data_IF_853008884371
#
_entry.id   IF_853008884371
#
_cell.length_a   1.000
_cell.length_b   1.000
_cell.length_c   1.000
_cell.angle_alpha   90.00
_cell.angle_beta   90.00
_cell.angle_gamma   90.00
#
_symmetry.space_group_name_H-M   'P 1'
#
loop_
_entity.id
_entity.type
_entity.pdbx_description
1 polymer ?
#
# COMPACT_ATOMS: atom_id res chain seq x y z
N UNK A 1 25.34 25.26 -44.02
CA UNK A 1 24.41 24.41 -45.53
C UNK A 1 24.84 23.21 -45.00
N UNK A 2 23.91 22.73 -45.60
CA UNK A 2 23.99 20.92 -45.65
C UNK A 2 24.91 20.20 -45.24
N UNK A 3 23.90 19.19 -44.13
CA UNK A 3 23.66 17.99 -44.63
C UNK A 3 24.49 16.92 -44.44
N UNK A 4 24.28 15.14 -44.40
CA UNK A 4 23.29 14.45 -43.97
C UNK A 4 23.94 13.19 -43.32
N UNK A 5 23.58 12.30 -42.51
CA UNK A 5 22.78 11.21 -42.52
C UNK A 5 22.09 10.70 -41.05
N UNK A 6 20.95 10.56 -41.00
CA UNK A 6 20.19 10.37 -40.03
C UNK A 6 19.32 8.62 -40.77
N UNK A 7 19.50 7.94 -39.95
CA UNK A 7 18.89 6.49 -40.73
C UNK A 7 17.77 6.37 -39.46
N UNK A 8 16.77 6.65 -38.97
CA UNK A 8 15.15 6.08 -38.63
C UNK A 8 14.83 5.49 -39.80
N UNK A 9 13.91 4.09 -39.15
CA UNK A 9 12.66 3.97 -40.04
C UNK A 9 11.75 4.31 -38.56
N UNK A 10 10.71 5.45 -38.70
CA UNK A 10 9.44 5.24 -38.47
C UNK A 10 8.75 4.17 -38.90
N UNK A 11 7.57 3.38 -38.34
CA UNK A 11 6.57 2.58 -38.69
C UNK A 11 5.39 2.61 -37.84
N UNK A 12 4.53 3.87 -38.09
CA UNK A 12 2.99 4.21 -37.69
C UNK A 12 2.24 2.83 -38.09
N UNK A 13 1.71 1.58 -37.96
CA UNK A 13 0.40 1.15 -38.26
C UNK A 13 -0.55 1.30 -37.55
N UNK A 14 -1.45 2.29 -37.78
CA UNK A 14 -3.25 2.29 -37.66
C UNK A 14 -3.44 1.02 -38.23
N UNK A 15 -4.27 0.01 -37.47
CA UNK A 15 -5.28 -0.74 -37.64
C UNK A 15 -6.11 -1.09 -36.36
N UNK A 16 -7.28 -0.91 -36.10
CA UNK A 16 -8.06 -1.29 -34.95
C UNK A 16 -8.23 -0.57 -34.01
N UNK A 17 -8.62 0.82 -34.08
CA UNK A 17 -9.36 1.26 -32.64
C UNK A 17 -11.02 1.51 -32.99
N UNK A 18 -11.78 0.23 -32.91
CA UNK A 18 -13.18 0.75 -32.54
C UNK A 18 -13.20 2.12 -31.67
N UNK A 19 -14.24 2.51 -32.37
CA UNK A 19 -14.94 4.18 -31.92
C UNK A 19 -15.42 3.55 -30.93
N UNK A 20 -15.43 4.63 -29.56
CA UNK A 20 -16.24 4.89 -28.33
C UNK A 20 -16.68 6.20 -28.96
N UNK A 21 -18.03 6.15 -28.31
CA UNK A 21 -18.67 7.29 -28.20
C UNK A 21 -18.37 8.68 -27.74
N UNK A 22 -18.25 9.99 -28.42
CA UNK A 22 -18.46 10.83 -27.63
C UNK A 22 -19.35 11.88 -27.04
N UNK A 23 -18.82 11.89 -25.89
CA UNK A 23 -19.89 12.71 -24.96
C UNK A 23 -19.12 12.82 -23.50
N UNK A 24 -18.00 13.12 -23.33
CA UNK A 24 -17.54 13.81 -22.25
C UNK A 24 -16.79 15.16 -22.71
N UNK A 25 -17.50 15.99 -23.06
CA UNK A 25 -16.11 17.31 -22.97
C UNK A 25 -17.18 18.39 -21.90
N UNK A 26 -16.53 18.57 -21.09
CA UNK A 26 -17.10 20.16 -20.73
C UNK A 26 -17.69 19.52 -18.92
N UNK A 27 -16.77 19.65 -17.83
CA UNK A 27 -16.73 20.06 -16.27
C UNK A 27 -15.04 20.24 -15.94
N UNK A 28 -14.81 21.39 -16.45
CA UNK A 28 -13.71 22.13 -15.78
C UNK A 28 -14.08 23.74 -16.15
N UNK A 29 -14.75 23.84 -15.06
CA UNK A 29 -14.51 25.60 -14.26
C UNK A 29 -14.35 25.64 -13.38
N UNK A 30 -12.90 26.44 -13.75
CA UNK A 30 -12.14 27.11 -12.71
C UNK A 30 -13.08 27.98 -12.24
N UNK A 31 -13.09 28.53 -10.48
CA UNK A 31 -13.75 29.57 -9.88
C UNK A 31 -12.60 29.88 -8.53
N UNK A 32 -11.69 30.13 -9.47
CA UNK A 32 -10.91 30.79 -8.05
C UNK A 32 -11.37 31.94 -8.01
N UNK A 33 -11.75 32.13 -6.28
CA UNK A 33 -11.87 33.96 -6.02
C UNK A 33 -10.75 34.28 -5.40
N UNK A 34 -10.00 35.54 -6.09
CA UNK A 34 -8.95 36.20 -5.45
C UNK A 34 -9.15 36.80 -4.46
N UNK A 35 -8.46 36.68 -3.26
CA UNK A 35 -8.30 37.65 -2.20
C UNK A 35 -7.88 39.06 -2.92
N UNK A 36 -8.89 39.95 -2.13
CA UNK A 36 -8.33 41.41 -1.90
C UNK A 36 -7.40 42.31 -0.94
N UNK A 37 -6.28 42.76 -1.00
CA UNK A 37 -5.27 43.18 -0.33
C UNK A 37 -5.97 44.12 -0.06
N UNK A 38 -6.34 44.13 1.71
CA UNK A 38 -6.38 45.82 2.07
C UNK A 38 -5.08 46.25 3.41
N UNK A 39 -5.03 47.54 2.53
CA UNK A 39 -4.26 47.93 3.54
C UNK A 39 -4.66 48.54 5.07
N UNK A 40 -3.06 48.39 5.56
CA UNK A 40 -3.06 48.53 6.97
C UNK A 40 -3.49 49.81 7.88
N UNK A 41 -3.82 49.38 8.84
CA UNK A 41 -4.03 50.09 9.67
C UNK A 41 -4.15 49.86 11.72
N UNK A 42 -3.29 50.72 12.21
CA UNK A 42 -3.14 50.43 13.69
C UNK A 42 -1.97 49.53 14.79
N UNK A 43 -1.12 50.22 15.58
CA UNK A 43 -0.56 49.50 16.50
C UNK A 43 -1.48 49.13 17.10
N UNK A 44 -0.90 48.10 17.85
CA UNK A 44 -1.87 47.21 19.22
C UNK A 44 -0.86 46.22 19.17
N UNK A 45 -0.07 45.75 20.40
CA UNK A 45 0.25 44.57 20.94
C UNK A 45 -0.66 44.37 21.45
N UNK A 46 -1.42 43.18 20.88
CA UNK A 46 -2.60 42.05 21.32
C UNK A 46 -1.29 41.53 22.03
N UNK A 47 -1.65 41.70 23.21
CA UNK A 47 -1.11 40.60 24.47
C UNK A 47 -1.67 39.48 24.52
N UNK A 48 -1.77 38.16 24.02
CA UNK A 48 -2.34 37.09 23.89
C UNK A 48 -2.19 36.96 25.80
N UNK A 49 -3.62 36.58 26.01
CA UNK A 49 -3.38 35.75 27.47
C UNK A 49 -3.31 34.49 27.31
N UNK A 50 -1.56 33.94 27.84
CA UNK A 50 -1.03 33.32 28.53
C UNK A 50 -2.34 32.27 28.99
N UNK A 51 -1.86 31.05 28.46
CA UNK A 51 -2.73 30.37 28.69
C UNK A 51 -1.65 29.55 29.77
N UNK A 52 -2.23 28.99 30.96
CA UNK A 52 -1.21 29.36 32.31
C UNK A 52 -0.86 27.62 31.94
N UNK A 53 0.29 27.30 31.15
CA UNK A 53 1.46 26.52 30.92
C UNK A 53 2.87 27.24 31.38
N UNK A 54 3.06 27.76 32.54
CA UNK A 54 4.22 27.60 33.34
C UNK A 54 4.92 26.38 33.15
N UNK A 55 6.18 26.36 33.02
CA UNK A 55 7.01 25.26 33.18
C UNK A 55 7.46 24.35 32.25
N UNK A 56 6.76 24.35 30.96
CA UNK A 56 7.55 22.94 30.30
C UNK A 56 8.56 24.06 28.84
N UNK A 57 9.61 22.67 29.09
CA UNK A 57 10.76 23.65 29.01
C UNK A 57 11.21 23.34 27.01
N UNK A 58 10.13 22.31 26.33
CA UNK A 58 9.65 22.26 25.12
C UNK A 58 9.00 23.16 24.40
N UNK A 59 8.66 24.29 25.10
CA UNK A 59 8.39 25.46 24.77
C UNK A 59 9.53 27.21 24.55
N UNK A 60 10.23 26.65 25.37
CA UNK A 60 11.24 27.64 25.58
C UNK A 60 12.46 27.38 24.19
N UNK A 61 12.00 26.22 22.85
CA UNK A 61 13.18 25.98 22.14
C UNK A 61 12.39 27.01 20.81
N UNK A 62 13.24 27.71 20.31
CA UNK A 62 12.76 28.61 18.74
C UNK A 62 11.79 28.14 18.11
N UNK A 63 11.95 26.90 17.88
CA UNK A 63 10.66 26.33 17.09
C UNK A 63 9.62 26.00 17.09
N UNK A 64 8.62 26.37 18.40
CA UNK A 64 7.43 25.89 19.36
C UNK A 64 6.47 25.36 18.63
N UNK A 65 6.22 26.23 17.68
CA UNK A 65 5.10 25.44 16.93
C UNK A 65 5.31 24.12 15.91
N UNK A 66 6.04 23.98 15.59
CA UNK A 66 6.76 22.21 15.01
C UNK A 66 7.27 21.67 15.56
N UNK A 67 7.83 21.70 17.00
CA UNK A 67 7.31 20.82 18.50
C UNK A 67 5.80 20.10 18.78
N UNK A 68 5.03 21.06 18.54
CA UNK A 68 3.57 20.09 18.47
C UNK A 68 3.09 18.69 17.91
N UNK A 69 4.27 19.10 16.38
CA UNK A 69 3.72 18.08 14.83
C UNK A 69 2.26 17.86 14.40
N UNK A 70 1.38 16.76 14.05
CA UNK A 70 0.26 16.99 13.52
C UNK A 70 -0.67 16.21 13.86
N UNK A 71 -0.04 15.71 15.06
CA UNK A 71 -1.32 14.36 15.31
C UNK A 71 -1.45 13.04 14.62
N UNK A 72 -0.65 13.28 13.61
CA UNK A 72 -0.88 11.92 12.52
C UNK A 72 -0.79 10.48 13.00
N UNK A 73 -1.74 9.64 13.24
CA UNK A 73 -1.61 8.09 13.38
C UNK A 73 -1.14 7.29 11.71
N UNK A 74 -1.15 8.28 11.11
CA UNK A 74 -0.73 7.76 9.51
C UNK A 74 -0.45 9.03 8.72
N UNK A 75 0.19 8.85 8.11
CA UNK A 75 0.95 9.73 7.24
C UNK A 75 0.92 9.41 5.36
N UNK A 76 1.15 10.28 4.71
CA UNK A 76 1.52 10.03 3.30
C UNK A 76 2.49 10.71 2.51
N UNK A 77 3.18 10.53 2.24
CA UNK A 77 4.74 11.75 1.07
C UNK A 77 4.21 11.23 0.08
N UNK A 78 3.93 12.23 -0.74
CA UNK A 78 3.78 12.38 -2.24
C UNK A 78 5.00 11.68 -3.19
N UNK A 79 6.25 12.17 -3.21
CA UNK A 79 7.50 11.93 -3.84
C UNK A 79 7.03 11.95 -4.91
N UNK A 80 6.82 11.31 -5.67
CA UNK A 80 6.37 11.42 -7.76
C UNK A 80 5.52 12.67 -7.40
N UNK A 81 5.70 13.39 -8.11
CA UNK A 81 7.07 13.61 -9.40
C UNK A 81 7.85 15.06 -9.04
N UNK A 82 7.04 15.95 -8.01
CA UNK A 82 7.75 17.34 -8.38
C UNK A 82 9.22 17.16 -7.07
N UNK A 83 8.99 16.38 -6.40
CA UNK A 83 9.55 16.16 -4.93
C UNK A 83 10.90 15.65 -5.83
N UNK A 84 11.00 13.79 -6.40
CA UNK A 84 11.82 12.85 -6.43
C UNK A 84 12.48 13.63 -8.27
N UNK A 85 12.13 14.69 -9.17
CA UNK A 85 12.73 15.19 -10.18
C UNK A 85 13.92 15.96 -9.49
N UNK A 86 13.80 16.40 -8.54
CA UNK A 86 14.79 17.46 -7.92
C UNK A 86 15.72 17.19 -6.44
N UNK A 87 15.13 16.29 -5.25
CA UNK A 87 15.46 15.79 -4.16
C UNK A 87 15.96 14.24 -4.11
N UNK A 88 16.51 13.73 -3.30
CA UNK A 88 16.64 12.17 -3.06
C UNK A 88 14.91 11.64 -2.64
N UNK A 89 14.82 10.78 -3.30
CA UNK A 89 13.62 9.92 -3.20
C UNK A 89 12.94 9.66 -1.59
N UNK A 90 11.89 9.02 -1.48
CA UNK A 90 11.66 8.63 -0.06
C UNK A 90 11.39 7.62 0.20
N UNK A 91 12.34 6.51 -0.47
CA UNK A 91 12.33 5.21 -0.60
C UNK A 91 13.02 4.57 0.84
N UNK A 92 14.36 5.12 1.23
CA UNK A 92 14.55 4.77 2.85
C UNK A 92 13.82 5.35 3.95
N UNK A 93 13.20 6.74 4.01
CA UNK A 93 12.67 7.47 5.12
C UNK A 93 11.23 6.64 5.57
N UNK A 94 10.53 6.20 4.23
CA UNK A 94 9.47 5.16 3.79
C UNK A 94 9.62 3.49 4.42
N UNK A 95 10.76 2.86 4.11
CA UNK A 95 10.99 2.27 4.50
C UNK A 95 11.52 1.57 5.75
N UNK A 96 12.07 2.85 6.25
CA UNK A 96 12.64 3.09 7.52
C UNK A 96 11.37 3.15 8.87
N UNK A 97 10.57 4.52 8.50
CA UNK A 97 9.84 4.86 9.18
C UNK A 97 8.84 3.39 9.80
N UNK A 98 8.34 3.09 8.35
CA UNK A 98 7.14 1.43 8.45
C UNK A 98 7.68 0.50 8.97
N UNK A 99 9.38 0.24 9.23
CA UNK A 99 10.10 -0.73 9.89
C UNK A 99 10.04 -0.84 11.70
N UNK A 100 9.76 -1.98 12.48
CA UNK A 100 9.45 -2.04 13.71
C UNK A 100 10.74 -1.32 14.52
N UNK A 101 12.15 -0.85 13.78
CA UNK A 101 13.33 -0.69 14.28
C UNK A 101 13.97 0.43 13.57
N UNK A 102 14.93 1.33 14.24
CA UNK A 102 15.96 2.12 13.68
C UNK A 102 17.20 2.08 14.21
N UNK A 103 17.78 3.47 14.33
CA UNK A 103 18.81 4.09 15.34
C UNK A 103 18.67 3.97 17.03
N UNK A 104 17.44 4.37 16.80
CA UNK A 104 17.36 4.02 18.22
C UNK A 104 16.94 3.27 19.18
N UNK A 105 16.57 2.05 18.52
CA UNK A 105 16.28 0.49 18.71
C UNK A 105 14.94 0.00 18.33
N UNK A 106 14.32 -0.93 19.03
CA UNK A 106 12.92 -1.51 18.64
C UNK A 106 11.84 -0.58 18.63
N UNK A 107 10.96 -0.44 18.01
CA UNK A 107 10.08 0.62 18.25
C UNK A 107 8.25 0.18 17.28
N UNK A 108 7.33 0.75 17.56
CA UNK A 108 6.13 0.92 17.04
C UNK A 108 6.59 1.51 15.33
N UNK A 109 5.97 0.68 14.17
CA UNK A 109 6.15 1.65 13.29
C UNK A 109 5.55 2.79 13.06
N UNK A 110 6.09 3.73 12.55
CA UNK A 110 4.88 4.89 11.65
C UNK A 110 4.46 4.55 10.39
N UNK A 111 3.49 5.01 10.30
CA UNK A 111 2.74 4.46 8.90
C UNK A 111 3.00 5.72 8.32
N UNK A 112 3.51 5.46 6.91
CA UNK A 112 4.05 6.25 6.16
C UNK A 112 3.44 5.48 4.39
N UNK A 113 2.18 5.91 4.00
CA UNK A 113 2.07 5.74 2.25
C UNK A 113 2.62 5.99 1.10
N UNK A 114 3.74 5.50 0.61
CA UNK A 114 4.50 5.49 -0.70
C UNK A 114 3.18 6.15 -1.21
N UNK A 115 3.42 7.15 -2.51
CA UNK A 115 2.74 8.12 -3.79
C UNK A 115 1.52 8.99 -2.80
N UNK A 116 1.45 9.40 -1.42
CA UNK A 116 0.89 9.38 -0.56
C UNK A 116 -0.60 8.39 -1.07
N UNK A 117 -0.58 7.91 -1.22
CA UNK A 117 -1.60 6.92 -1.50
C UNK A 117 -2.34 6.68 -0.06
N UNK A 118 -3.31 7.71 0.42
CA UNK A 118 -4.07 7.92 1.57
C UNK A 118 -5.08 6.55 2.05
N UNK A 119 -5.41 5.49 0.49
CA UNK A 119 -6.49 4.71 0.86
C UNK A 119 -5.71 3.12 1.16
N UNK A 120 -4.32 3.27 0.23
CA UNK A 120 -3.47 2.18 0.80
C UNK A 120 -3.08 2.19 2.63
N UNK A 121 -2.88 3.45 2.78
CA UNK A 121 -2.46 4.04 4.38
C UNK A 121 -3.54 3.74 5.27
N UNK A 122 -4.69 3.77 4.64
CA UNK A 122 -5.66 3.57 6.25
C UNK A 122 -6.11 1.83 5.91
N UNK A 123 -5.74 0.91 4.60
CA UNK A 123 -5.56 -0.11 4.78
C UNK A 123 -4.83 -0.99 5.36
N UNK A 124 -3.20 -0.28 5.87
CA UNK A 124 -2.33 -0.46 6.34
C UNK A 124 -2.58 -0.23 8.04
N UNK A 125 -3.38 1.02 8.22
CA UNK A 125 -3.41 1.41 9.30
C UNK A 125 -4.58 0.30 10.03
N UNK A 126 -5.54 -0.10 8.89
CA UNK A 126 -6.10 -1.25 9.76
C UNK A 126 -5.88 -2.36 10.33
N UNK A 127 -4.32 -2.76 9.40
CA UNK A 127 -4.03 -4.06 9.78
C UNK A 127 -3.10 -4.16 10.93
N UNK A 128 -2.48 -2.50 10.73
CA UNK A 128 -1.67 -2.47 11.70
C UNK A 128 -2.31 -2.01 13.46
N UNK A 129 -3.07 -1.52 13.66
CA UNK A 129 -4.02 -1.48 14.50
C UNK A 129 -4.79 -2.75 15.40
N UNK A 130 -4.95 -3.74 14.23
CA UNK A 130 -5.17 -5.21 14.55
C UNK A 130 -4.58 -6.02 15.34
N UNK A 131 -3.07 -6.01 14.68
CA UNK A 131 -1.96 -7.07 14.69
C UNK A 131 -0.42 -6.42 15.89
N UNK A 132 -0.79 -4.65 15.41
CA UNK A 132 0.19 -4.48 16.20
C UNK A 132 1.66 -4.65 15.53
N UNK A 133 1.65 -5.09 14.11
CA UNK A 133 2.72 -5.43 13.56
C UNK A 133 3.06 -4.47 12.59
N UNK A 134 4.39 -3.67 11.97
CA UNK A 134 4.64 -3.40 10.51
C UNK A 134 3.86 -4.13 9.58
N UNK A 135 3.18 -2.87 8.69
CA UNK A 135 2.82 -3.07 7.58
C UNK A 135 3.52 -2.86 6.01
N UNK A 136 3.18 -3.80 5.13
CA UNK A 136 4.19 -3.85 4.08
C UNK A 136 3.14 -2.86 2.79
N UNK A 137 3.65 -1.41 2.38
CA UNK A 137 3.29 -1.24 0.78
C UNK A 137 3.61 -1.97 -0.13
N UNK A 138 2.80 -2.16 -0.97
CA UNK A 138 3.11 -2.60 -2.26
C UNK A 138 2.31 -2.66 -3.66
N UNK A 139 3.12 -2.68 -4.73
CA UNK A 139 2.17 -2.51 -6.12
C UNK A 139 2.21 -4.04 -6.30
N UNK A 140 0.84 -4.26 -6.72
CA UNK A 140 0.37 -5.26 -7.11
C UNK A 140 1.08 -5.72 -8.53
N UNK A 141 1.92 -5.70 -9.19
CA UNK A 141 2.79 -5.27 -10.06
C UNK A 141 2.76 -6.18 -11.63
N UNK A 142 2.30 -7.81 -11.21
CA UNK A 142 2.78 -8.80 -11.85
C UNK A 142 1.73 -10.10 -11.69
N UNK A 143 0.86 -10.29 -12.29
CA UNK A 143 0.30 -11.83 -12.39
C UNK A 143 1.48 -12.58 -13.43
N UNK A 144 1.95 -13.91 -12.74
CA UNK A 144 2.54 -14.80 -13.26
C UNK A 144 2.35 -16.34 -13.45
N UNK A 145 1.03 -16.31 -14.40
CA UNK A 145 0.83 -17.63 -15.02
C UNK A 145 1.82 -18.99 -14.62
N UNK A 146 1.33 -19.86 -14.54
CA UNK A 146 2.15 -21.40 -14.62
C UNK A 146 2.45 -21.74 -16.19
N UNK A 147 2.08 -20.91 -16.77
CA UNK A 147 2.33 -20.97 -18.63
C UNK A 147 3.46 -19.95 -18.56
N UNK A 148 3.13 -19.09 -17.89
CA UNK A 148 4.27 -17.87 -18.38
C UNK A 148 5.47 -18.17 -17.50
N UNK A 149 5.47 -18.67 -16.39
CA UNK A 149 6.30 -19.22 -15.83
C UNK A 149 7.38 -20.08 -16.39
N UNK A 150 6.62 -21.22 -16.96
CA UNK A 150 7.16 -22.59 -17.59
C UNK A 150 7.66 -21.77 -19.21
N UNK A 151 7.23 -20.60 -19.80
CA UNK A 151 7.49 -20.31 -21.53
C UNK A 151 9.02 -19.59 -20.94
N UNK A 152 9.19 -18.73 -20.09
CA UNK A 152 10.31 -18.12 -19.35
C UNK A 152 11.79 -18.54 -19.05
N UNK A 153 11.57 -19.73 -18.17
CA UNK A 153 12.25 -20.01 -17.14
C UNK A 153 12.71 -21.64 -17.59
N UNK A 154 11.44 -22.33 -18.20
CA UNK A 154 11.58 -24.11 -18.35
C UNK A 154 10.74 -24.15 -17.54
N UNK A 155 10.39 -24.04 -15.78
CA UNK A 155 10.17 -24.04 -14.83
C UNK A 155 8.70 -24.66 -14.87
N UNK A 156 8.11 -26.02 -14.01
CA UNK A 156 6.78 -25.78 -13.51
C UNK A 156 6.82 -25.68 -12.07
N UNK A 157 5.56 -24.80 -11.17
CA UNK A 157 6.25 -24.51 -10.23
C UNK A 157 5.19 -25.53 -9.43
N UNK A 158 5.69 -26.06 -8.24
CA UNK A 158 4.70 -27.01 -7.45
C UNK A 158 4.67 -26.36 -5.63
N UNK A 159 3.28 -26.54 -5.28
CA UNK A 159 3.19 -26.23 -3.91
C UNK A 159 2.34 -25.29 -4.18
N UNK A 160 2.40 -24.07 -3.15
CA UNK A 160 1.73 -22.96 -3.41
C UNK A 160 1.92 -22.23 -4.29
N UNK A 161 2.33 -22.18 -4.98
CA UNK A 161 2.66 -21.25 -6.47
C UNK A 161 2.18 -22.32 -7.70
N UNK A 162 1.49 -23.66 -7.53
CA UNK A 162 1.27 -23.96 -8.38
C UNK A 162 0.20 -23.65 -9.61
N UNK A 163 -0.50 -23.11 -8.84
CA UNK A 163 -1.41 -22.16 -9.54
C UNK A 163 -1.18 -20.94 -10.41
N UNK A 164 0.22 -20.73 -10.02
CA UNK A 164 0.56 -18.97 -10.84
C UNK A 164 0.70 -18.48 -9.08
N UNK A 165 1.35 -17.17 -9.64
CA UNK A 165 2.06 -16.24 -8.32
C UNK A 165 1.23 -14.65 -8.44
N UNK A 166 1.55 -13.93 -7.63
CA UNK A 166 1.40 -12.20 -7.67
C UNK A 166 2.65 -11.72 -7.21
N UNK A 167 3.40 -10.92 -8.06
CA UNK A 167 4.48 -10.24 -7.95
C UNK A 167 4.16 -8.81 -7.06
N UNK A 168 4.34 -9.08 -5.72
CA UNK A 168 4.42 -7.85 -4.80
C UNK A 168 5.41 -6.93 -4.86
N UNK A 169 5.80 -6.17 -5.03
CA UNK A 169 7.23 -5.18 -5.11
C UNK A 169 6.83 -4.08 -5.27
N UNK A 170 6.87 -3.08 -4.11
CA UNK A 170 6.60 -1.49 -4.36
C UNK A 170 7.81 -0.88 -4.74
N UNK A 171 7.43 0.49 -5.65
CA UNK A 171 8.33 1.50 -5.88
C UNK A 171 9.30 1.42 -5.26
N UNK A 172 10.36 0.80 -4.39
CA UNK A 172 11.63 1.20 -3.59
C UNK A 172 11.22 0.98 -2.25
N UNK A 173 10.39 1.16 -1.58
CA UNK A 173 10.48 1.36 -0.05
C UNK A 173 9.73 0.16 0.60
N UNK A 174 10.19 -0.51 1.49
CA UNK A 174 8.93 -2.03 2.14
C UNK A 174 9.90 -1.76 3.76
N UNK A 175 8.82 -2.05 4.79
CA UNK A 175 9.51 -2.22 5.71
C UNK A 175 10.11 -3.50 5.94
N UNK A 176 11.39 -3.27 6.65
CA UNK A 176 12.52 -4.43 6.82
C UNK A 176 12.09 -5.57 7.46
N UNK A 177 10.78 -5.63 8.18
CA UNK A 177 10.37 -6.81 8.91
C UNK A 177 9.64 -8.00 8.02
N UNK A 178 9.50 -7.68 6.55
CA UNK A 178 8.60 -8.14 5.52
C UNK A 178 10.16 -8.95 4.89
N UNK A 179 11.65 -8.80 4.93
CA UNK A 179 12.58 -9.58 4.94
C UNK A 179 11.97 -11.45 5.20
N UNK A 180 11.00 -11.38 6.38
CA UNK A 180 10.85 -12.70 6.84
C UNK A 180 11.97 -13.42 8.19
N UNK A 181 12.86 -12.22 8.06
CA UNK A 181 13.73 -12.72 9.24
C UNK A 181 13.72 -12.91 10.59
N UNK A 182 12.04 -12.30 10.82
CA UNK A 182 11.90 -12.82 12.48
C UNK A 182 10.90 -13.91 12.53
N UNK A 183 12.47 -15.00 12.06
CA UNK A 183 11.72 -16.52 12.33
C UNK A 183 10.00 -16.60 10.99
N UNK A 184 10.31 -16.36 9.46
CA UNK A 184 9.28 -15.92 8.93
C UNK A 184 8.05 -15.56 9.16
N UNK A 185 8.11 -14.57 10.19
CA UNK A 185 6.69 -13.77 10.48
C UNK A 185 7.59 -12.10 10.53
N UNK A 186 6.26 -11.34 10.35
CA UNK A 186 6.48 -10.38 11.45
C UNK A 186 6.02 -9.78 12.78
N UNK A 187 6.42 -9.63 13.68
CA UNK A 187 5.93 -9.47 15.07
C UNK A 187 5.35 -7.74 16.06
N UNK A 188 4.79 -7.88 16.80
CA UNK A 188 4.86 -6.92 17.37
C UNK A 188 6.56 -6.20 18.11
N UNK A 189 6.44 -5.12 17.90
CA UNK A 189 8.13 -4.53 18.30
C UNK A 189 9.03 -5.00 19.32
N UNK A 190 7.80 -5.22 20.47
CA UNK A 190 8.02 -5.53 21.86
C UNK A 190 8.74 -7.05 21.81
N UNK A 191 8.19 -7.77 21.04
CA UNK A 191 8.51 -9.27 20.59
C UNK A 191 10.02 -9.25 20.10
N UNK A 192 10.25 -8.05 19.15
CA UNK A 192 11.60 -8.56 18.06
C UNK A 192 12.57 -8.42 19.16
N UNK A 193 14.14 -9.07 18.46
CA UNK A 193 14.95 -9.73 19.53
C UNK A 193 16.11 -9.03 18.41
N UNK A 194 17.42 -8.29 19.18
CA UNK A 194 18.61 -7.35 18.72
C UNK A 194 19.07 -8.67 17.50
N UNK A 195 19.01 -9.90 17.74
CA UNK A 195 19.48 -10.72 16.41
C UNK A 195 18.28 -10.78 15.42
N UNK A 196 17.26 -10.50 15.64
CA UNK A 196 16.19 -10.51 14.15
C UNK A 196 16.36 -9.16 13.61
N UNK A 197 16.80 -8.11 14.05
CA UNK A 197 17.04 -6.26 14.09
C UNK A 197 18.26 -6.82 13.07
N UNK A 198 19.17 -7.31 13.27
CA UNK A 198 20.35 -7.48 12.60
C UNK A 198 20.34 -8.46 11.35
N UNK A 199 19.72 -9.21 11.96
CA UNK A 199 18.90 -10.27 10.35
C UNK A 199 18.33 -9.55 9.72
N UNK A 200 17.25 -8.68 9.70
CA UNK A 200 16.43 -8.14 8.56
C UNK A 200 17.17 -6.58 8.05
N UNK A 201 17.62 -6.49 8.64
CA UNK A 201 19.38 -5.57 8.14
C UNK A 201 20.02 -5.78 7.21
N UNK A 202 20.93 -7.34 7.35
CA UNK A 202 22.02 -7.99 6.99
C UNK A 202 21.45 -8.39 5.79
N UNK A 203 19.95 -8.62 5.49
CA UNK A 203 19.19 -9.07 4.27
C UNK A 203 18.47 -7.68 3.42
N UNK A 204 18.91 -6.79 4.07
CA UNK A 204 18.29 -5.72 2.66
C UNK A 204 19.34 -5.32 2.84
N UNK A 205 19.19 -4.78 1.32
CA UNK A 205 20.12 -4.28 0.26
C UNK A 205 19.56 -3.10 0.26
N UNK A 206 20.95 -1.82 -0.24
CA UNK A 206 20.64 -0.27 -0.45
C UNK A 206 20.85 0.44 -1.96
N UNK A 207 20.41 -0.80 -3.06
CA UNK A 207 20.83 -0.43 -4.31
C UNK A 207 20.29 1.26 -4.63
N UNK A 208 21.44 2.31 -5.38
CA UNK A 208 20.81 3.72 -5.97
C UNK A 208 19.99 3.65 -6.54
N UNK A 209 18.93 4.69 -6.42
CA UNK A 209 17.63 4.33 -7.07
C UNK A 209 17.70 4.84 -8.64
N UNK A 210 16.87 4.49 -9.71
CA UNK A 210 17.11 4.27 -10.73
C UNK A 210 16.92 5.72 -11.24
N UNK A 211 17.84 6.57 -11.49
CA UNK A 211 18.26 7.94 -12.11
C UNK A 211 17.13 8.90 -13.29
N UNK A 212 16.41 7.67 -14.10
CA UNK A 212 15.39 7.61 -15.50
C UNK A 212 14.05 8.17 -14.29
N UNK A 213 13.73 7.68 -12.88
CA UNK A 213 12.65 7.61 -12.63
C UNK A 213 12.83 8.43 -11.50
N UNK A 214 14.23 8.78 -10.54
CA UNK A 214 14.73 9.35 -9.68
C UNK A 214 15.44 10.47 -9.63
N UNK A 215 15.16 11.45 -10.66
CA UNK A 215 16.31 12.26 -11.00
C UNK A 215 17.38 12.22 -9.77
N UNK A 216 16.58 12.72 -8.35
CA UNK A 216 17.48 13.50 -7.22
C UNK A 216 17.90 12.30 -6.62
N UNK A 217 18.22 11.37 -7.08
CA UNK A 217 18.47 9.88 -6.16
C UNK A 217 17.78 9.22 -5.38
N UNK A 218 18.69 8.29 -4.32
CA UNK A 218 18.08 7.80 -3.27
C UNK A 218 18.28 6.26 -3.59
N UNK A 219 17.73 5.49 -2.13
CA UNK A 219 18.12 4.76 -1.96
C UNK A 219 17.27 3.58 -1.68
N UNK A 220 16.29 2.39 -2.39
CA UNK A 220 15.77 1.82 -2.36
C UNK A 220 15.72 0.71 -0.95
N UNK A 221 15.34 0.05 -0.76
CA UNK A 221 15.15 -1.19 0.43
C UNK A 221 15.02 -2.34 -0.33
N UNK A 222 15.99 -3.03 -0.92
CA UNK A 222 15.91 -4.39 -2.02
C UNK A 222 16.04 -5.69 -0.30
N UNK A 223 15.10 -6.32 -1.05
CA UNK A 223 15.17 -7.59 -0.05
C UNK A 223 14.24 -8.40 -0.65
N UNK A 224 14.80 -9.84 -0.67
CA UNK A 224 12.97 -11.25 -0.74
C UNK A 224 12.63 -11.76 0.28
N UNK A 225 11.41 -11.21 0.32
CA UNK A 225 10.47 -12.10 1.00
C UNK A 225 10.68 -13.35 1.23
N UNK A 226 10.92 -14.10 2.66
CA UNK A 226 10.99 -15.98 2.72
C UNK A 226 9.82 -16.17 2.55
N UNK A 227 9.72 -17.11 1.63
CA UNK A 227 8.34 -18.10 1.51
C UNK A 227 7.73 -18.78 2.67
N UNK A 228 6.45 -18.97 2.62
CA UNK A 228 6.01 -19.65 3.93
C UNK A 228 5.11 -18.55 5.24
N UNK A 229 5.27 -17.41 4.55
CA UNK A 229 5.09 -16.72 5.70
C UNK A 229 3.38 -16.32 5.50
N UNK A 230 2.09 -16.44 6.38
CA UNK A 230 0.71 -16.29 6.08
C UNK A 230 0.44 -14.92 5.95
N UNK A 231 -0.31 -14.83 4.88
CA UNK A 231 -0.28 -12.91 4.41
C UNK A 231 -1.36 -12.92 4.56
N UNK A 232 -2.04 -11.68 4.51
CA UNK A 232 -3.51 -11.19 4.18
C UNK A 232 -3.07 -9.87 3.02
N UNK A 233 -3.38 -10.02 2.38
CA UNK A 233 -3.40 -8.20 1.23
C UNK A 233 -4.95 -7.88 1.25
N UNK A 234 -4.68 -6.57 1.45
CA UNK A 234 -5.72 -5.38 1.36
C UNK A 234 -6.06 -4.85 1.12
N UNK A 235 -7.35 -3.89 1.00
CA UNK A 235 -7.18 -2.74 0.09
C UNK A 235 -8.71 -1.95 0.29
N UNK A 236 -8.15 -0.96 0.55
CA UNK A 236 -9.83 0.70 0.86
C UNK A 236 -10.16 0.90 -0.84
N UNK A 237 -11.02 0.87 -1.19
CA UNK A 237 -11.24 1.71 -2.48
C UNK A 237 -12.74 2.89 -1.85
N UNK A 238 -12.13 3.71 -2.96
CA UNK A 238 -13.79 4.82 -2.69
C UNK A 238 -13.90 4.85 -4.22
N UNK A 239 -15.42 4.43 -4.16
CA UNK A 239 -16.62 3.88 -5.68
C UNK A 239 -17.34 4.82 -5.36
N UNK A 240 -17.54 5.71 -6.64
CA UNK A 240 -18.75 6.81 -6.80
C UNK A 240 -20.18 6.43 -6.62
N UNK A 241 -20.73 6.99 -6.06
CA UNK A 241 -21.94 6.34 -5.79
C UNK A 241 -22.17 5.53 -4.55
N UNK A 242 -21.03 4.49 -4.01
CA UNK A 242 -20.99 3.69 -3.33
C UNK A 242 -20.74 3.72 -1.65
N UNK A 243 -19.36 4.88 -2.11
CA UNK A 243 -18.49 5.16 -0.71
C UNK A 243 -17.03 4.52 -0.62
N UNK A 244 -16.42 4.09 0.38
CA UNK A 244 -15.64 3.16 0.89
C UNK A 244 -15.95 1.71 0.55
N UNK A 245 -15.42 0.84 0.01
CA UNK A 245 -14.98 -0.64 0.20
C UNK A 245 -14.16 -1.24 0.70
N UNK A 246 -13.83 -2.45 0.93
CA UNK A 246 -12.37 -3.29 1.14
C UNK A 246 -12.53 -4.65 0.40
N UNK A 247 -11.35 -4.58 0.07
CA UNK A 247 -11.04 -6.00 -0.56
C UNK A 247 -10.05 -6.93 0.18
N UNK A 248 -9.96 -7.98 0.50
CA UNK A 248 -9.32 -8.83 1.23
C UNK A 248 -8.53 -10.39 0.23
N UNK A 249 -7.92 -10.56 0.91
CA UNK A 249 -7.13 -11.63 0.04
C UNK A 249 -5.78 -12.71 0.67
N UNK A 250 -6.62 -13.22 1.60
CA UNK A 250 -5.30 -14.15 2.67
C UNK A 250 -4.80 -15.50 1.74
N UNK A 251 -3.30 -15.31 2.31
CA UNK A 251 -2.49 -16.52 1.32
C UNK A 251 -1.34 -16.36 2.07
N UNK A 252 -0.01 -16.77 1.19
CA UNK A 252 1.10 -16.85 1.54
C UNK A 252 2.13 -16.51 0.70
N UNK A 253 3.07 -15.74 1.27
CA UNK A 253 4.35 -15.40 0.53
C UNK A 253 5.15 -17.07 0.48
N UNK A 254 5.70 -17.08 -0.99
CA UNK A 254 5.91 -18.71 -1.36
C UNK A 254 7.65 -18.35 -2.03
N UNK A 255 8.72 -18.93 -1.70
CA UNK A 255 10.04 -19.23 -2.35
C UNK A 255 9.96 -19.63 -3.77
N UNK A 256 10.25 -19.11 -4.54
CA UNK A 256 10.71 -19.89 -6.02
C UNK A 256 11.97 -20.47 -6.09
N UNK A 257 12.44 -21.26 -6.93
CA UNK A 257 13.92 -21.46 -7.24
C UNK A 257 14.31 -20.71 -7.65
N UNK A 258 16.02 -20.09 -7.36
CA UNK A 258 16.83 -18.73 -7.73
C UNK A 258 16.77 -18.62 -8.95
N UNK A 259 16.98 -19.71 -9.57
CA UNK A 259 17.20 -19.44 -11.28
C UNK A 259 15.93 -18.59 -11.56
N UNK A 260 14.62 -19.27 -11.14
CA UNK A 260 13.33 -18.47 -12.08
C UNK A 260 13.04 -17.21 -11.24
N UNK A 261 13.26 -16.86 -9.91
CA UNK A 261 13.37 -15.76 -9.08
C UNK A 261 14.32 -14.88 -9.67
N UNK A 262 15.46 -14.88 -10.36
CA UNK A 262 16.46 -13.99 -10.77
C UNK A 262 15.70 -13.81 -11.82
N UNK A 263 15.47 -15.07 -13.20
CA UNK A 263 14.91 -14.30 -14.16
C UNK A 263 13.39 -13.41 -14.14
N UNK A 264 12.45 -13.45 -13.29
CA UNK A 264 11.80 -12.77 -13.30
C UNK A 264 11.73 -10.90 -12.52
N UNK A 265 12.67 -11.30 -11.48
CA UNK A 265 12.84 -9.75 -10.64
C UNK A 265 13.95 -9.25 -11.72
N UNK A 266 15.10 -9.67 -12.57
CA UNK A 266 15.99 -8.64 -13.23
C UNK A 266 15.17 -8.47 -14.80
N UNK A 267 13.64 -8.58 -14.97
CA UNK A 267 13.25 -8.34 -16.18
C UNK A 267 11.85 -7.50 -15.17
N UNK A 268 11.60 -6.86 -14.17
CA UNK A 268 10.80 -6.42 -13.35
C UNK A 268 11.40 -4.81 -12.81
N UNK A 269 11.97 -5.29 -11.68
CA UNK A 269 13.28 -4.25 -11.47
C UNK A 269 13.77 -5.03 -10.25
N UNK A 270 15.30 -5.18 -10.32
CA UNK A 270 16.16 -5.99 -9.49
C UNK A 270 16.13 -5.06 -8.16
N UNK A 271 15.82 -3.81 -8.01
CA UNK A 271 16.48 -3.04 -6.74
C UNK A 271 15.61 -2.70 -5.92
N UNK A 272 14.46 -3.15 -6.30
CA UNK A 272 13.22 -2.95 -5.58
C UNK A 272 12.96 -4.38 -4.29
N UNK A 273 12.29 -3.92 -3.19
CA UNK A 273 11.73 -5.32 -2.66
C UNK A 273 11.00 -5.94 -3.26
N UNK A 274 11.33 -7.62 -2.92
CA UNK A 274 10.46 -8.61 -3.56
C UNK A 274 9.47 -9.54 -2.67
N UNK A 275 7.70 -9.94 -2.43
CA UNK A 275 7.77 -10.66 -2.06
C UNK A 275 7.06 -11.65 -3.39
N UNK A 276 6.97 -12.48 -3.37
CA UNK A 276 6.59 -13.54 -3.93
C UNK A 276 5.06 -14.12 -3.58
N UNK A 277 3.64 -13.76 -3.85
CA UNK A 277 2.28 -13.71 -3.22
C UNK A 277 1.52 -15.12 -4.28
N UNK A 278 1.00 -16.00 -3.44
CA UNK A 278 -0.28 -17.08 -3.99
C UNK A 278 -1.37 -16.91 -3.33
N UNK A 279 -2.46 -16.38 -3.20
CA UNK A 279 -3.28 -16.35 -2.80
C UNK A 279 -3.90 -17.62 -2.28
N UNK A 280 -4.92 -18.16 -1.36
CA UNK A 280 -6.04 -18.86 -1.28
C UNK A 280 -6.83 -18.98 -2.61
N UNK A 281 -6.98 -19.80 -3.15
CA UNK A 281 -7.98 -19.93 -4.06
C UNK A 281 -9.34 -20.59 -2.90
N UNK A 282 -10.64 -20.21 -3.88
CA UNK A 282 -11.62 -21.16 -3.23
C UNK A 282 -12.58 -21.90 -4.57
N UNK A 283 -12.14 -21.75 -5.56
CA UNK A 283 -13.08 -22.13 -7.06
C UNK A 283 -14.43 -21.06 -6.82
N UNK A 284 -14.51 -20.04 -6.66
CA UNK A 284 -15.33 -19.43 -6.85
C UNK A 284 -15.25 -17.66 -7.01
N UNK A 285 -16.32 -17.41 -7.76
CA UNK A 285 -15.67 -15.55 -7.94
C UNK A 285 -14.25 -15.32 -8.46
N UNK A 286 -14.19 -14.09 -7.59
CA UNK A 286 -12.42 -13.43 -7.95
C UNK A 286 -11.38 -14.27 -7.00
N UNK A 287 -11.90 -15.66 -6.58
CA UNK A 287 -10.96 -16.48 -6.13
C UNK A 287 -10.93 -18.05 -6.74
N UNK A 288 -11.65 -18.13 -7.96
CA UNK A 288 -11.63 -19.12 -8.92
C UNK A 288 -9.95 -19.42 -9.47
N UNK A 289 -9.43 -18.46 -9.41
CA UNK A 289 -7.79 -18.47 -9.67
C UNK A 289 -7.16 -17.35 -9.53
N UNK A 290 -5.89 -17.47 -9.60
CA UNK A 290 -5.09 -16.23 -9.18
C UNK A 290 -4.90 -15.33 -10.23
N UNK A 291 -5.41 -15.07 -11.23
CA UNK A 291 -5.58 -14.24 -12.43
C UNK A 291 -6.98 -13.77 -12.13
N UNK A 292 -8.00 -14.36 -11.78
CA UNK A 292 -9.23 -13.51 -10.96
C UNK A 292 -9.02 -12.43 -9.82
N UNK A 293 -8.08 -13.23 -9.12
CA UNK A 293 -7.64 -12.40 -7.83
C UNK A 293 -6.79 -11.18 -8.31
N UNK A 294 -6.19 -11.06 -9.27
CA UNK A 294 -5.31 -9.90 -9.62
C UNK A 294 -6.59 -8.87 -10.73
N UNK A 295 -7.31 -9.64 -10.95
CA UNK A 295 -8.25 -8.94 -12.03
C UNK A 295 -9.25 -8.62 -11.84
N UNK A 296 -9.48 -8.64 -10.50
CA UNK A 296 -10.74 -8.05 -9.85
C UNK A 296 -10.20 -7.00 -8.82
N UNK A 297 -8.50 -7.29 -8.79
CA UNK A 297 -8.06 -6.13 -7.57
C UNK A 297 -8.12 -4.47 -7.80
N UNK A 298 -8.57 -3.59 -6.87
CA UNK A 298 -9.39 -2.28 -7.02
C UNK A 298 -8.49 -1.64 -7.44
N UNK A 299 -7.09 -1.41 -7.15
CA UNK A 299 -6.24 -0.69 -7.37
C UNK A 299 -4.68 -1.24 -7.43
N UNK A 300 -3.74 -0.38 -8.16
CA UNK A 300 -2.30 -0.62 -8.63
C UNK A 300 -1.60 -1.16 -6.85
N UNK A 301 -2.08 -0.69 -5.96
CA UNK A 301 -1.74 -0.82 -4.52
C UNK A 301 -2.25 -1.95 -3.79
N UNK A 302 -1.26 -2.55 -3.00
CA UNK A 302 -1.75 -3.24 -1.41
C UNK A 302 -1.24 -3.03 -0.18
N UNK A 303 -1.98 -3.00 0.61
CA UNK A 303 -1.69 -3.44 2.24
C UNK A 303 -1.21 -5.20 2.23
N UNK A 304 -0.51 -5.49 3.21
CA UNK A 304 -0.36 -6.60 3.31
C UNK A 304 -0.02 -6.64 4.93
N UNK A 305 -0.39 -7.57 5.59
CA UNK A 305 -0.31 -7.46 7.15
C UNK A 305 0.13 -8.89 6.70
N UNK A 306 1.36 -9.53 8.25
CA UNK A 306 1.41 -11.01 8.34
C UNK A 306 -0.11 -11.48 9.28
N UNK A 307 0.32 -12.62 9.16
CA UNK A 307 -1.06 -13.31 8.78
C UNK A 307 -2.48 -13.64 8.32
N UNK A 308 -3.34 -14.37 8.71
CA UNK A 308 -4.59 -14.66 8.14
C UNK A 308 -5.59 -13.85 9.12
N UNK A 309 -6.07 -12.37 8.63
CA UNK A 309 -6.33 -11.48 9.63
C UNK A 309 -7.58 -10.88 8.82
N UNK A 310 -7.89 -11.72 7.67
CA UNK A 310 -9.31 -11.28 7.25
C UNK A 310 -10.46 -11.52 8.02
N UNK A 311 -10.64 -12.33 8.65
CA UNK A 311 -11.91 -12.21 9.30
C UNK A 311 -12.12 -11.13 10.67
N UNK A 312 -10.71 -10.44 10.84
CA UNK A 312 -10.57 -9.95 11.43
C UNK A 312 -11.23 -8.00 11.17
N UNK A 313 -10.65 -8.11 9.54
CA UNK A 313 -10.47 -7.44 8.77
C UNK A 313 -12.12 -6.85 8.37
N UNK A 314 -12.81 -8.23 8.66
CA UNK A 314 -14.33 -8.00 8.19
C UNK A 314 -15.17 -7.56 9.42
N UNK A 315 -14.71 -7.81 10.41
CA UNK A 315 -15.13 -7.51 11.72
C UNK A 315 -15.24 -5.77 11.80
N UNK A 316 -14.01 -5.58 11.32
CA UNK A 316 -13.80 -3.94 12.17
C UNK A 316 -14.59 -3.68 10.93
N UNK A 317 -14.49 -4.01 8.94
CA UNK A 317 -15.34 -3.15 7.96
C UNK A 317 -16.91 -2.91 9.03
N UNK A 318 -17.38 -3.99 9.33
CA UNK A 318 -18.87 -3.68 9.97
C UNK A 318 -18.85 -2.91 10.62
N UNK A 319 -17.81 -2.74 11.64
CA UNK A 319 -18.11 -1.93 12.54
C UNK A 319 -17.71 -0.43 12.05
N UNK A 320 -17.23 -0.34 10.73
CA UNK A 320 -16.75 0.82 10.11
C UNK A 320 -17.97 1.21 9.08
N UNK A 321 -19.02 -0.06 8.85
CA UNK A 321 -19.82 0.19 7.87
C UNK A 321 -19.28 0.50 6.34
N UNK A 322 -18.12 -0.01 6.30
CA UNK A 322 -17.11 -0.38 5.18
C UNK A 322 -17.47 -1.59 4.31
N UNK A 323 -18.98 -1.40 3.24
CA UNK A 323 -18.98 -3.13 2.96
C UNK A 323 -17.57 -4.03 2.11
N UNK A 324 -17.38 -4.86 2.40
CA UNK A 324 -16.20 -5.97 1.71
C UNK A 324 -16.95 -6.66 0.49
N UNK A 325 -16.30 -5.96 -0.25
CA UNK A 325 -16.33 -6.05 -1.87
C UNK A 325 -15.97 -7.15 -2.58
N UNK A 326 -14.77 -8.08 -1.74
CA UNK A 326 -14.01 -8.99 -2.27
C UNK A 326 -13.15 -9.83 -1.07
N UNK A 327 -13.71 -11.20 -0.94
CA UNK A 327 -12.59 -12.08 0.01
C UNK A 327 -12.93 -13.59 -0.06
N UNK A 328 -11.61 -14.15 0.85
CA UNK A 328 -11.74 -15.51 0.80
C UNK A 328 -12.06 -15.82 2.41
N UNK A 329 -11.79 -15.70 2.89
CA UNK A 329 -12.42 -15.81 4.37
C UNK A 329 -13.07 -16.68 4.68
N UNK A 330 -13.66 -17.99 5.15
CA UNK A 330 -14.50 -18.99 5.14
C UNK A 330 -15.44 -18.23 6.15
N UNK A 331 -16.74 -18.51 5.41
CA UNK A 331 -18.05 -18.30 5.46
C UNK A 331 -18.43 -17.94 7.14
N UNK A 332 -17.64 -19.45 7.92
CA UNK A 332 -18.01 -19.98 9.37
C UNK A 332 -16.95 -18.54 10.56
N UNK A 333 -16.13 -18.08 9.81
CA UNK A 333 -15.41 -17.01 10.06
C UNK A 333 -15.58 -15.83 10.47
N UNK A 334 -16.58 -15.41 9.11
CA UNK A 334 -17.65 -13.77 9.43
C UNK A 334 -18.29 -13.78 10.72
N UNK A 335 -18.01 -12.35 11.35
CA UNK A 335 -18.30 -12.33 12.51
C UNK A 335 -19.08 -11.17 12.33
N UNK A 336 -19.66 -10.36 12.51
CA UNK A 336 -20.03 -9.40 12.44
C UNK A 336 -21.34 -8.62 13.15
N UNK A 337 -22.21 -7.47 13.54
CA UNK A 337 -23.20 -7.24 14.45
C UNK A 337 -24.28 -8.24 13.99
N UNK A 338 -25.04 -8.48 14.99
CA UNK A 338 -26.00 -9.68 15.01
C UNK A 338 -27.49 -9.08 14.10
N UNK A 339 -27.49 -7.74 13.64
CA UNK A 339 -28.38 -6.44 12.91
C UNK A 339 -28.33 -7.26 11.50
N UNK A 340 -27.13 -7.58 11.16
CA UNK A 340 -26.48 -7.79 9.45
C UNK A 340 -27.29 -9.40 9.08
N UNK A 341 -27.33 -9.93 9.95
CA UNK A 341 -28.92 -11.09 9.91
C UNK A 341 -29.97 -10.91 9.18
N UNK A 342 -30.35 -10.04 9.66
CA UNK A 342 -31.82 -9.21 9.66
C UNK A 342 -31.45 -8.84 7.83
N UNK A 343 -30.58 -8.33 7.39
CA UNK A 343 -30.67 -8.03 6.24
C UNK A 343 -30.75 -9.19 5.38
N UNK A 344 -30.30 -10.73 5.74
CA UNK A 344 -30.47 -11.68 4.70
C UNK A 344 -29.64 -12.66 4.91
N UNK A 345 -29.88 -13.72 4.39
CA UNK A 345 -28.61 -15.09 4.10
C UNK A 345 -27.78 -14.91 3.62
N UNK A 346 -27.48 -14.49 2.56
CA UNK A 346 -26.61 -14.11 1.62
C UNK A 346 -25.76 -13.27 2.43
N UNK A 347 -24.38 -13.18 2.40
CA UNK A 347 -23.63 -12.78 3.43
C UNK A 347 -23.36 -11.62 2.76
N UNK A 348 -23.15 -11.61 1.64
CA UNK A 348 -22.32 -10.38 0.78
C UNK A 348 -23.66 -9.64 0.88
N UNK A 349 -24.59 -9.29 -0.17
CA UNK A 349 -25.81 -8.86 -0.25
C UNK A 349 -26.27 -8.40 1.30
N UNK A 350 -26.17 -8.88 2.13
CA UNK A 350 -26.27 -8.62 3.89
C UNK A 350 -25.66 -7.76 3.94
N UNK A 351 -24.60 -7.66 3.88
CA UNK A 351 -23.47 -6.60 4.30
C UNK A 351 -24.13 -5.51 3.46
N UNK A 352 -23.95 -5.21 1.93
CA UNK A 352 -24.12 -4.19 1.06
C UNK A 352 -25.57 -3.04 2.08
N UNK A 353 -26.64 -4.25 2.00
CA UNK A 353 -27.40 -3.47 2.91
C UNK A 353 -27.73 -2.84 3.83
N UNK A 354 -26.98 -3.56 4.63
CA UNK A 354 -26.49 -3.10 6.42
C UNK A 354 -26.10 -1.98 6.47
N UNK A 355 -24.79 -1.67 5.65
CA UNK A 355 -23.67 -0.66 5.38
C UNK A 355 -24.60 0.27 4.84
N UNK A 356 -25.40 0.07 3.62
CA UNK A 356 -26.50 1.25 3.21
C UNK A 356 -27.60 1.40 4.05
N UNK A 357 -27.62 0.65 5.05
CA UNK A 357 -28.84 0.99 5.74
C UNK A 357 -28.48 2.25 6.91
N UNK A 358 -27.17 1.67 7.46
CA UNK A 358 -26.58 1.95 8.54
C UNK A 358 -25.77 3.70 8.56
N UNK A 359 -25.23 3.06 6.85
CA UNK A 359 -24.15 4.89 7.00
C UNK A 359 -23.05 4.48 7.56
N UNK A 360 -22.48 5.73 7.04
CA UNK A 360 -20.80 5.67 8.15
C UNK A 360 -20.95 6.46 9.86
N UNK A 361 -20.43 6.07 10.25
CA UNK A 361 -20.24 6.15 11.75
C UNK A 361 -20.24 7.54 12.21
N UNK A 362 -19.82 8.22 11.60
CA UNK A 362 -19.90 9.79 11.92
C UNK A 362 -19.91 10.42 10.79
N UNK A 363 -20.19 11.93 11.04
CA UNK A 363 -20.82 12.45 9.47
C UNK A 363 -22.32 12.63 9.36
N UNK A 364 -22.60 13.14 7.95
CA UNK A 364 -23.78 12.45 6.96
C UNK A 364 -23.54 11.83 6.18
N UNK A 365 -24.73 11.30 5.51
CA UNK A 365 -24.66 10.48 4.36
C UNK A 365 -24.13 11.44 3.00
#
# INVERSE_FOLDING_TARGET
>A
MLHRDDARPQNLHTRDVRRLLGDVHLAHVDVALQPEVRGGGGQGHAVLPGTGFGDDLLLTHEAGEEALGHNALLAGFQGQRQWTDHSPNGDFMEAILNSSFDWNGTRQPYLVATENDALNGVAMLFGHLLTCTAQMFSDVRTYWSPAAIRRVTGHTLSGAAEHGVIHLINSGASALDFSGRQSVAVKPFWEITPAEVEACLADTLWPPAIYEYFRGGGYSSEFLTRGGMPLTMSRVNLVQGLGPVLQIAEGWSVDLPDEVNKALVDRTDPTWPTTWFAPRLTGKGAFSDVYAVMGNWGANHGAISCGHIGADLITLAALARIPVCMHNVAEAEIFRPSAWNAFGMDKEGADYRACANFGPLYGKR
#
